data_IF_154660196984
#
_entry.id   IF_154660196984
#
_cell.length_a   1.000
_cell.length_b   1.000
_cell.length_c   1.000
_cell.angle_alpha   90.00
_cell.angle_beta   90.00
_cell.angle_gamma   90.00
#
_symmetry.space_group_name_H-M   'P 1'
#
loop_
_entity.id
_entity.type
_entity.pdbx_description
1 polymer ?
#
# COMPACT_ATOMS: atom_id res chain seq x y z
N UNK A 1 4.06 -19.98 16.42
CA UNK A 1 4.37 -18.89 14.72
C UNK A 1 3.49 -17.99 15.79
N UNK A 2 4.75 -16.46 15.77
CA UNK A 2 4.35 -15.62 15.97
C UNK A 2 4.19 -14.63 15.11
N UNK A 3 3.24 -14.42 14.18
CA UNK A 3 2.94 -13.16 13.43
C UNK A 3 2.81 -11.75 13.96
N UNK A 4 4.15 -10.88 14.18
CA UNK A 4 4.28 -9.95 14.90
C UNK A 4 3.55 -8.96 13.45
N UNK A 5 2.74 -7.59 14.13
CA UNK A 5 2.26 -6.34 13.28
C UNK A 5 3.66 -5.66 12.63
N UNK A 6 4.79 -6.33 13.17
CA UNK A 6 5.87 -5.51 11.90
C UNK A 6 5.93 -6.45 10.68
N UNK A 7 6.03 -7.99 10.75
CA UNK A 7 6.04 -8.61 10.05
C UNK A 7 5.08 -8.34 8.86
N UNK A 8 3.83 -7.99 8.86
CA UNK A 8 2.76 -7.50 8.67
C UNK A 8 2.70 -6.44 7.86
N UNK A 9 3.04 -5.22 8.69
CA UNK A 9 2.93 -3.91 8.02
C UNK A 9 4.04 -3.14 7.30
N UNK A 10 5.66 -3.82 7.97
CA UNK A 10 6.98 -3.27 7.93
C UNK A 10 7.02 -4.35 6.57
N UNK A 11 7.23 -3.81 5.02
CA UNK A 11 6.83 -4.81 3.89
C UNK A 11 8.33 -3.80 3.13
N UNK A 12 9.19 -4.71 2.38
CA UNK A 12 10.07 -3.81 1.60
C UNK A 12 9.13 -2.80 0.72
N UNK A 13 8.01 -2.53 0.19
CA UNK A 13 6.80 -1.93 -0.69
C UNK A 13 7.03 -0.52 0.48
N UNK A 14 6.70 -0.73 1.78
CA UNK A 14 6.90 -0.01 3.00
C UNK A 14 7.60 0.97 2.97
N UNK A 15 9.17 0.22 2.92
CA UNK A 15 10.31 0.73 3.72
C UNK A 15 10.78 1.47 2.51
N UNK A 16 10.50 1.49 1.49
CA UNK A 16 10.85 1.79 0.39
C UNK A 16 10.13 2.82 -0.01
N UNK A 17 8.43 3.32 -0.14
CA UNK A 17 7.67 3.82 -0.89
C UNK A 17 6.90 4.90 0.21
N UNK A 18 7.00 3.98 1.76
CA UNK A 18 6.52 4.52 2.74
C UNK A 18 4.70 4.09 2.82
N UNK A 19 4.06 4.35 4.02
CA UNK A 19 2.60 3.57 3.83
C UNK A 19 1.92 4.15 3.25
N UNK A 20 0.79 3.17 2.66
CA UNK A 20 -0.39 3.13 1.38
C UNK A 20 -0.30 3.57 0.56
N UNK A 21 1.12 3.73 -0.12
CA UNK A 21 1.68 3.48 -1.77
C UNK A 21 1.56 2.49 -2.03
N UNK A 22 0.69 2.28 -3.05
CA UNK A 22 0.09 0.91 -3.98
C UNK A 22 1.50 1.06 -5.08
N UNK A 23 1.68 -0.37 -5.72
CA UNK A 23 2.21 -0.81 -6.82
C UNK A 23 1.15 -1.21 -7.47
N UNK A 24 1.35 -0.66 -8.44
CA UNK A 24 0.49 -0.36 -9.74
C UNK A 24 0.55 -1.32 -10.65
N UNK A 25 1.65 -1.71 -10.90
CA UNK A 25 1.87 -3.15 -11.72
C UNK A 25 1.32 -4.42 -11.00
N UNK A 26 1.32 -4.38 -9.65
CA UNK A 26 0.89 -6.09 -8.95
C UNK A 26 -0.91 -5.16 -8.86
N UNK A 27 -1.14 -4.41 -9.08
CA UNK A 27 -2.73 -3.95 -8.70
C UNK A 27 -3.58 -4.04 -9.69
N UNK A 28 -2.84 -3.74 -11.53
CA UNK A 28 -3.02 -3.98 -12.42
C UNK A 28 -3.78 -5.61 -12.92
N UNK A 29 -2.45 -6.12 -12.16
CA UNK A 29 -3.08 -7.84 -12.56
C UNK A 29 -3.66 -8.02 -11.56
N UNK A 30 -4.15 -7.53 -10.35
CA UNK A 30 -4.95 -8.36 -9.38
C UNK A 30 -6.47 -7.53 -10.06
N UNK A 31 -6.48 -6.35 -10.35
CA UNK A 31 -7.73 -6.07 -11.54
C UNK A 31 -8.19 -7.08 -12.50
N UNK A 32 -6.90 -7.46 -13.33
CA UNK A 32 -7.11 -8.46 -14.68
C UNK A 32 -7.88 -9.81 -14.06
N UNK A 33 -7.65 -10.26 -12.72
CA UNK A 33 -7.70 -11.77 -12.47
C UNK A 33 -9.36 -11.47 -11.61
N UNK A 34 -10.05 -10.24 -10.67
CA UNK A 34 -10.87 -10.00 -10.27
C UNK A 34 -11.44 -9.59 -11.45
N UNK A 35 -11.87 -8.77 -12.43
CA UNK A 35 -13.01 -8.28 -13.26
C UNK A 35 -13.58 -9.61 -13.81
N UNK A 36 -13.03 -10.48 -14.36
CA UNK A 36 -14.23 -12.05 -14.89
C UNK A 36 -14.73 -12.16 -13.99
N UNK A 37 -14.51 -12.31 -12.69
CA UNK A 37 -15.54 -13.14 -11.74
C UNK A 37 -16.55 -12.78 -11.54
N UNK A 38 -16.45 -10.88 -12.32
CA UNK A 38 -17.73 -10.02 -11.82
C UNK A 38 -18.42 -9.64 -13.26
N UNK A 39 -17.61 -10.42 -14.14
CA UNK A 39 -18.07 -9.95 -15.55
C UNK A 39 -18.34 -8.47 -15.75
N UNK A 40 -16.99 -7.81 -15.39
CA UNK A 40 -16.94 -6.78 -15.24
C UNK A 40 -15.72 -6.15 -16.45
N UNK A 41 -15.38 -5.30 -17.05
CA UNK A 41 -14.40 -4.66 -17.62
C UNK A 41 -13.43 -4.71 -17.02
N UNK A 42 -11.79 -5.03 -16.68
CA UNK A 42 -10.80 -4.25 -15.88
C UNK A 42 -10.59 -2.97 -16.40
N UNK A 43 -10.82 -1.92 -14.60
CA UNK A 43 -10.58 -0.80 -15.25
C UNK A 43 -9.59 -0.77 -14.89
N UNK A 44 -8.84 0.80 -15.62
CA UNK A 44 -7.43 1.35 -15.40
C UNK A 44 -6.88 1.13 -14.11
N UNK A 45 -5.76 0.78 -13.45
CA UNK A 45 -5.05 1.35 -12.10
C UNK A 45 -5.09 2.73 -11.85
N UNK A 46 -5.62 3.58 -12.54
CA UNK A 46 -5.56 4.95 -12.34
C UNK A 46 -7.09 5.15 -11.96
N UNK A 47 -7.70 4.62 -12.29
CA UNK A 47 -9.48 5.08 -12.32
C UNK A 47 -9.77 4.54 -10.81
N UNK A 48 -8.70 3.71 -10.25
CA UNK A 48 -8.71 2.83 -8.79
C UNK A 48 -8.14 3.43 -7.81
N UNK A 49 -6.88 3.74 -8.08
CA UNK A 49 -5.93 4.52 -7.07
C UNK A 49 -5.02 5.85 -7.49
N UNK A 50 -5.10 6.78 -6.33
CA UNK A 50 -4.49 7.77 -6.94
C UNK A 50 -3.97 8.21 -5.62
N UNK A 51 -2.48 8.71 -5.49
CA UNK A 51 -1.55 9.31 -4.46
C UNK A 51 -1.79 11.02 -3.81
N UNK A 52 -3.09 11.21 -4.63
CA UNK A 52 -3.15 13.09 -4.64
C UNK A 52 -3.87 13.19 -2.93
N UNK A 53 -4.98 12.15 -2.29
CA UNK A 53 -4.91 12.60 -0.98
C UNK A 53 -4.08 11.99 -0.37
N UNK A 54 -2.90 11.06 -0.43
CA UNK A 54 -2.14 10.76 0.94
C UNK A 54 -0.98 12.32 1.18
N UNK A 55 -1.26 12.01 2.37
CA UNK A 55 0.37 12.63 3.33
C UNK A 55 1.33 12.86 2.26
N UNK A 56 2.26 14.06 2.57
CA UNK A 56 3.21 13.99 2.09
C UNK A 56 4.50 12.88 2.18
N UNK A 57 5.28 12.08 1.24
CA UNK A 57 5.99 11.25 1.00
C UNK A 57 7.07 11.10 2.58
N UNK A 58 7.26 12.39 3.71
CA UNK A 58 7.79 12.10 4.82
C UNK A 58 6.92 11.95 6.09
N UNK A 59 5.50 12.16 6.03
CA UNK A 59 5.26 11.81 7.17
C UNK A 59 4.62 10.33 6.72
N UNK A 60 4.81 9.80 6.07
CA UNK A 60 4.58 8.12 5.59
C UNK A 60 5.42 7.32 5.73
N UNK A 61 7.07 7.87 5.93
CA UNK A 61 8.06 6.95 6.72
C UNK A 61 7.88 6.24 8.04
N UNK A 62 8.04 4.94 8.08
CA UNK A 62 7.92 3.99 8.82
C UNK A 62 9.25 4.66 9.88
N UNK A 63 8.84 5.67 10.97
CA UNK A 63 10.10 5.56 12.02
C UNK A 63 9.83 5.06 13.25
N UNK A 64 11.04 4.87 13.78
CA UNK A 64 11.17 4.39 14.81
C UNK A 64 10.62 4.79 16.36
N UNK A 65 9.50 4.07 16.62
CA UNK A 65 8.88 4.91 17.71
C UNK A 65 10.22 5.13 19.25
N UNK A 66 9.70 6.93 19.16
CA UNK A 66 10.78 6.86 20.05
C UNK A 66 10.22 7.42 21.76
N UNK A 67 9.87 6.99 22.87
CA UNK A 67 8.82 7.01 23.77
C UNK A 67 9.18 8.78 24.03
N UNK A 68 8.20 9.52 24.62
CA UNK A 68 7.58 10.82 24.74
C UNK A 68 9.14 10.70 25.92
N UNK A 69 9.27 12.00 26.12
CA UNK A 69 10.06 12.36 27.51
C UNK A 69 9.03 12.69 28.65
N UNK A 70 10.08 12.03 29.47
CA UNK A 70 9.10 12.20 30.69
C UNK A 70 8.32 13.51 31.86
#
# INVERSE_FOLDING_TARGET
MTISMRDMLITPNVLKNGFSSVDMDRLERTLKQVAPVFNIAAPSPSDVYTERYLPPAAERVVRPWTPPAK
#
